data_IF_518548882987
#
_entry.id   IF_518548882987
#
_cell.length_a   1.000
_cell.length_b   1.000
_cell.length_c   1.000
_cell.angle_alpha   90.00
_cell.angle_beta   90.00
_cell.angle_gamma   90.00
#
_symmetry.space_group_name_H-M   'P 1'
#
loop_
_entity.id
_entity.type
_entity.pdbx_description
1 polymer ?
#
# COMPACT_ATOMS: atom_id res chain seq x y z
N UNK A 1 -25.85 -73.25 -26.16
CA UNK A 1 -26.36 -71.76 -26.14
C UNK A 1 -27.27 -71.51 -24.75
N UNK A 2 -27.24 -70.42 -24.10
CA UNK A 2 -27.39 -70.37 -22.94
C UNK A 2 -26.17 -70.05 -21.85
N UNK A 3 -25.56 -68.75 -21.55
CA UNK A 3 -25.40 -68.58 -20.52
C UNK A 3 -25.26 -68.83 -19.13
N UNK A 4 -24.10 -68.29 -18.84
CA UNK A 4 -23.83 -68.02 -17.10
C UNK A 4 -23.24 -66.89 -16.78
N UNK A 5 -23.78 -65.27 -15.93
CA UNK A 5 -23.42 -64.34 -15.54
C UNK A 5 -21.99 -64.57 -14.31
N UNK A 6 -21.25 -63.86 -14.60
CA UNK A 6 -20.57 -63.31 -13.46
C UNK A 6 -19.90 -62.08 -13.16
N UNK A 7 -20.33 -61.28 -12.39
CA UNK A 7 -20.65 -60.20 -11.73
C UNK A 7 -19.34 -58.67 -11.88
N UNK A 8 -19.15 -57.98 -12.01
CA UNK A 8 -18.48 -56.88 -11.95
C UNK A 8 -18.72 -56.77 -10.19
N UNK A 9 -17.44 -56.48 -9.51
CA UNK A 9 -17.39 -55.60 -8.98
C UNK A 9 -16.65 -53.96 -8.85
N UNK A 10 -17.42 -53.02 -8.42
CA UNK A 10 -16.95 -51.77 -8.31
C UNK A 10 -15.50 -51.83 -7.40
N UNK A 11 -14.77 -50.96 -8.38
CA UNK A 11 -13.36 -50.70 -8.11
C UNK A 11 -13.13 -49.19 -7.32
N UNK A 12 -13.77 -49.51 -6.07
CA UNK A 12 -13.83 -48.21 -5.10
C UNK A 12 -12.22 -47.71 -4.83
N UNK A 13 -12.28 -46.51 -5.72
CA UNK A 13 -10.97 -45.60 -5.64
C UNK A 13 -11.24 -44.75 -4.58
N UNK A 14 -10.26 -44.77 -3.50
CA UNK A 14 -10.37 -43.90 -2.34
C UNK A 14 -9.40 -43.18 -2.70
N UNK A 15 -10.06 -41.91 -2.85
CA UNK A 15 -9.36 -40.59 -2.46
C UNK A 15 -8.95 -39.87 -1.78
N UNK A 16 -7.44 -40.40 -1.73
CA UNK A 16 -6.76 -39.98 -0.76
C UNK A 16 -6.44 -38.17 -1.14
N UNK A 17 -7.00 -38.29 -0.33
CA UNK A 17 -6.91 -36.18 0.01
C UNK A 17 -5.77 -36.07 0.23
N UNK A 18 -4.89 -35.53 -0.35
CA UNK A 18 -3.24 -35.32 -0.17
C UNK A 18 -3.11 -33.53 0.35
N UNK A 19 -4.14 -34.13 1.43
CA UNK A 19 -3.49 -31.77 2.83
C UNK A 19 -2.23 -31.80 2.61
N UNK A 20 -2.10 -31.29 2.05
CA UNK A 20 -0.70 -30.32 2.13
C UNK A 20 -0.78 -29.92 3.66
N UNK A 21 -0.31 -30.74 4.26
CA UNK A 21 0.16 -29.97 5.77
C UNK A 21 1.24 -29.04 5.76
N UNK A 22 0.67 -27.78 6.03
CA UNK A 22 1.97 -26.58 6.21
C UNK A 22 2.83 -27.38 7.02
N UNK A 23 4.31 -27.39 6.48
CA UNK A 23 5.06 -27.41 7.30
C UNK A 23 6.17 -26.52 7.38
N UNK A 24 5.40 -25.42 7.72
CA UNK A 24 5.90 -24.12 8.05
C UNK A 24 5.43 -23.37 10.09
N UNK A 25 6.07 -23.82 11.07
CA UNK A 25 5.78 -22.88 12.15
C UNK A 25 7.06 -22.30 12.22
N UNK A 26 5.98 -20.46 11.53
CA UNK A 26 6.35 -19.67 11.87
C UNK A 26 6.73 -19.42 13.58
N UNK A 27 7.64 -19.28 14.24
CA UNK A 27 8.10 -18.64 15.06
C UNK A 27 7.16 -17.82 15.27
N UNK A 28 5.58 -17.36 16.21
CA UNK A 28 5.31 -16.31 16.39
C UNK A 28 5.95 -15.38 16.52
N UNK A 29 5.78 -14.46 16.17
CA UNK A 29 6.40 -13.14 16.30
C UNK A 29 6.10 -12.51 17.65
N UNK A 30 7.10 -12.09 18.13
CA UNK A 30 7.01 -11.75 19.56
C UNK A 30 6.10 -9.94 19.13
N UNK A 31 4.93 -9.96 19.61
CA UNK A 31 4.28 -8.51 18.77
C UNK A 31 4.11 -7.41 20.30
N UNK A 32 4.82 -6.42 19.62
CA UNK A 32 4.31 -5.02 20.91
C UNK A 32 3.44 -4.46 19.33
N UNK A 33 2.51 -4.24 19.19
CA UNK A 33 2.00 -2.93 18.60
C UNK A 33 2.21 -1.96 18.74
N UNK A 34 2.25 -0.61 17.64
CA UNK A 34 3.01 0.86 18.18
C UNK A 34 1.56 1.39 18.76
N UNK A 35 1.36 2.00 19.88
CA UNK A 35 0.04 1.85 20.52
C UNK A 35 -0.16 3.55 21.19
N UNK A 36 -1.27 4.24 21.38
CA UNK A 36 -0.93 5.71 21.53
C UNK A 36 -0.49 6.53 20.55
N UNK A 37 -0.48 6.85 19.22
CA UNK A 37 0.04 7.39 18.43
C UNK A 37 -0.68 8.49 18.83
N UNK A 38 0.77 9.85 17.97
CA UNK A 38 0.24 11.13 17.80
C UNK A 38 -1.19 11.52 17.05
N UNK A 39 -2.08 12.02 17.45
CA UNK A 39 -3.05 12.38 16.36
C UNK A 39 -2.22 13.62 15.17
N UNK A 40 -1.99 12.90 13.77
CA UNK A 40 -2.24 13.91 12.62
C UNK A 40 -3.52 14.63 12.91
N UNK A 41 -2.67 16.06 12.21
CA UNK A 41 -3.66 17.56 12.25
C UNK A 41 -4.77 17.26 11.39
N UNK A 42 -6.09 17.55 11.23
CA UNK A 42 -6.50 17.96 10.06
C UNK A 42 -7.01 19.47 9.60
N UNK A 43 -6.98 19.35 8.60
CA UNK A 43 -7.24 20.52 7.36
C UNK A 43 -8.87 20.25 6.53
N UNK A 44 -9.67 21.14 7.02
CA UNK A 44 -10.82 20.70 6.05
C UNK A 44 -11.22 21.70 5.02
N UNK A 45 -11.28 21.28 3.72
CA UNK A 45 -11.28 22.10 2.10
C UNK A 45 -10.29 23.36 2.07
N UNK A 46 -9.26 23.67 2.80
CA UNK A 46 -8.56 24.99 2.78
C UNK A 46 -8.51 25.24 1.00
N UNK A 47 -8.73 26.73 0.82
CA UNK A 47 -8.32 27.47 -0.29
C UNK A 47 -6.96 26.71 -1.18
N UNK A 48 -6.44 26.70 -1.70
CA UNK A 48 -5.42 26.68 -2.84
C UNK A 48 -3.91 27.80 -1.99
N UNK A 49 -4.54 28.77 -1.62
CA UNK A 49 -3.93 30.00 -0.69
C UNK A 49 -3.28 29.19 0.24
N UNK A 50 -4.47 28.35 1.25
CA UNK A 50 -4.15 28.58 2.73
C UNK A 50 -3.42 27.19 2.79
N UNK A 51 -3.64 26.01 1.58
CA UNK A 51 -3.32 24.85 1.66
C UNK A 51 -1.51 25.77 1.39
N UNK A 52 -1.03 26.53 0.82
CA UNK A 52 0.10 26.60 0.63
C UNK A 52 0.65 27.40 1.73
N UNK A 53 -0.08 28.41 2.04
CA UNK A 53 1.09 29.00 3.39
C UNK A 53 0.57 28.54 4.56
N UNK A 54 -0.12 27.54 5.23
CA UNK A 54 -0.35 27.10 6.44
C UNK A 54 -0.22 25.40 6.43
N UNK A 55 -0.10 24.96 4.97
CA UNK A 55 0.25 23.35 4.91
C UNK A 55 1.81 23.49 4.63
N UNK A 56 2.07 23.96 3.19
CA UNK A 56 3.72 23.72 2.72
C UNK A 56 4.34 25.25 2.96
N UNK A 57 4.48 25.57 3.58
CA UNK A 57 5.15 27.00 4.05
C UNK A 57 5.00 27.03 5.25
N UNK A 58 4.53 25.79 6.20
CA UNK A 58 4.21 25.71 7.56
C UNK A 58 5.87 25.85 8.27
N UNK A 59 6.76 26.66 9.52
CA UNK A 59 7.83 26.24 10.10
C UNK A 59 7.38 25.97 11.15
N UNK A 60 8.22 24.52 11.81
CA UNK A 60 8.40 23.90 10.90
C UNK A 60 7.46 22.81 9.30
N UNK A 61 7.56 22.55 8.90
CA UNK A 61 6.63 21.83 8.27
C UNK A 61 6.15 20.19 8.87
N UNK A 62 4.88 20.31 9.02
CA UNK A 62 4.40 18.70 9.52
C UNK A 62 3.02 17.73 8.89
N UNK A 63 3.32 16.40 9.09
CA UNK A 63 2.31 16.09 8.18
C UNK A 63 0.99 16.07 8.71
N UNK A 64 -0.24 16.33 7.89
CA UNK A 64 -1.57 16.54 8.07
C UNK A 64 -2.65 15.90 7.25
N UNK A 65 -3.68 15.76 7.45
CA UNK A 65 -5.08 15.37 5.89
C UNK A 65 -5.25 16.99 6.24
N UNK A 66 -5.81 16.48 4.72
CA UNK A 66 -7.04 17.32 4.13
C UNK A 66 -8.12 16.70 3.94
N UNK A 67 -8.68 16.80 4.73
CA UNK A 67 -10.32 16.53 4.45
C UNK A 67 -10.68 16.18 3.12
N UNK A 68 -11.44 15.78 2.79
CA UNK A 68 -12.12 15.87 1.69
C UNK A 68 -11.59 16.64 0.59
N UNK A 69 -10.07 16.90 0.12
CA UNK A 69 -9.39 17.24 -0.93
C UNK A 69 -9.97 17.19 -2.20
N UNK A 70 -10.25 15.79 -2.15
CA UNK A 70 -10.04 14.81 -3.65
C UNK A 70 -11.66 14.55 -4.11
N UNK A 71 -12.83 15.00 -3.02
CA UNK A 71 -14.21 14.77 -3.28
C UNK A 71 -15.01 15.27 -3.94
N UNK A 72 -14.65 16.68 -5.16
CA UNK A 72 -14.92 16.55 -5.94
C UNK A 72 -14.08 15.87 -7.71
N UNK A 73 -13.30 15.18 -7.43
CA UNK A 73 -12.74 14.45 -8.52
C UNK A 73 -13.45 13.63 -9.43
N UNK A 74 -14.17 13.34 -10.24
CA UNK A 74 -14.99 12.40 -11.50
C UNK A 74 -14.01 10.68 -10.81
N UNK A 75 -12.79 10.54 -10.22
CA UNK A 75 -12.73 9.07 -9.78
C UNK A 75 -13.28 8.80 -8.76
N UNK A 76 -14.18 9.88 -7.56
CA UNK A 76 -15.22 9.66 -6.39
C UNK A 76 -16.16 9.01 -7.16
N UNK A 77 -17.05 9.36 -8.14
CA UNK A 77 -18.28 8.72 -8.69
C UNK A 77 -17.74 7.63 -9.41
N UNK A 78 -16.92 7.56 -10.37
CA UNK A 78 -16.23 6.28 -11.15
C UNK A 78 -15.68 5.28 -10.51
N UNK A 79 -14.44 5.48 -9.58
CA UNK A 79 -13.93 4.39 -9.10
C UNK A 79 -14.40 4.21 -7.86
N UNK A 80 -15.85 2.83 -8.06
CA UNK A 80 -16.55 2.46 -6.33
C UNK A 80 -15.69 0.93 -6.63
N UNK A 81 -14.91 0.52 -6.86
CA UNK A 81 -14.30 -0.98 -7.20
C UNK A 81 -13.08 -0.94 -7.88
N UNK A 82 -12.23 -1.98 -7.71
CA UNK A 82 -10.99 -2.10 -8.73
C UNK A 82 -11.43 -2.07 -10.43
N UNK A 83 -12.18 -3.14 -10.62
CA UNK A 83 -13.02 -3.73 -11.63
C UNK A 83 -13.72 -2.36 -12.28
N UNK A 84 -13.63 -1.00 -12.17
CA UNK A 84 -14.71 -0.19 -12.47
C UNK A 84 -13.31 0.63 -13.35
N UNK A 85 -12.37 -0.13 -12.93
CA UNK A 85 -10.82 0.67 -13.68
C UNK A 85 -10.81 -0.34 -15.04
N UNK A 86 -11.31 -1.26 -14.93
CA UNK A 86 -11.42 -1.94 -16.61
C UNK A 86 -12.16 -1.70 -17.42
N UNK A 87 -11.46 -1.23 -18.74
CA UNK A 87 -12.73 -0.55 -19.20
C UNK A 87 -11.74 -1.18 -20.74
N UNK A 88 -12.24 -1.42 -22.13
CA UNK A 88 -11.70 -1.43 -23.17
C UNK A 88 -10.63 -0.75 -23.65
N UNK A 89 -10.28 0.22 -22.79
CA UNK A 89 -9.04 0.96 -23.16
C UNK A 89 -7.67 0.46 -22.04
N UNK A 90 -8.17 0.63 -21.17
CA UNK A 90 -7.19 -0.14 -19.81
C UNK A 90 -7.12 -1.71 -19.83
N UNK A 91 -7.57 -2.04 -19.44
CA UNK A 91 -7.96 -3.74 -19.76
C UNK A 91 -6.72 -4.55 -20.07
N UNK A 92 -6.06 -4.15 -21.53
CA UNK A 92 -4.90 -4.63 -22.00
C UNK A 92 -3.30 -3.99 -21.60
N UNK A 93 -3.32 -3.01 -21.03
CA UNK A 93 -1.87 -2.12 -20.41
C UNK A 93 -1.68 -3.36 -19.41
N UNK A 94 0.02 -3.37 -19.68
CA UNK A 94 0.57 -4.01 -18.82
C UNK A 94 1.10 -3.00 -17.32
N UNK A 95 0.90 -3.35 -16.20
CA UNK A 95 0.88 -2.71 -14.65
C UNK A 95 2.09 -3.64 -14.68
N UNK A 96 2.71 -3.12 -13.66
CA UNK A 96 3.54 -3.87 -12.54
C UNK A 96 2.81 -4.22 -11.39
N UNK A 97 2.84 -5.47 -11.13
CA UNK A 97 2.28 -5.90 -9.74
C UNK A 97 3.15 -6.12 -8.67
N UNK A 98 3.26 -6.37 -7.75
CA UNK A 98 3.91 -6.41 -6.59
C UNK A 98 3.20 -7.69 -5.75
N UNK A 99 3.53 -8.79 -5.55
CA UNK A 99 3.10 -10.24 -4.78
C UNK A 99 3.78 -10.40 -3.50
N UNK A 100 3.28 -10.07 -2.75
CA UNK A 100 3.90 -10.66 -1.24
C UNK A 100 2.80 -11.21 -0.77
N UNK A 101 3.08 -11.41 0.91
CA UNK A 101 2.66 -12.07 2.37
C UNK A 101 2.12 -10.92 2.84
N UNK A 102 0.77 -10.99 3.36
CA UNK A 102 -0.09 -9.70 4.01
C UNK A 102 0.81 -8.82 4.88
N UNK A 103 0.40 -7.57 4.73
CA UNK A 103 1.12 -6.86 6.27
C UNK A 103 2.23 -7.37 6.32
N UNK A 104 3.46 -7.20 5.47
CA UNK A 104 4.70 -7.48 5.20
C UNK A 104 4.67 -6.60 4.14
N UNK A 105 5.90 -5.81 4.75
CA UNK A 105 7.22 -4.87 3.52
C UNK A 105 7.69 -5.54 2.65
N UNK A 106 8.33 -5.05 1.44
CA UNK A 106 8.91 -5.50 -0.11
C UNK A 106 10.40 -5.67 0.79
N UNK A 107 10.71 -5.29 1.81
CA UNK A 107 12.05 -5.16 2.30
C UNK A 107 12.20 -6.23 3.30
N UNK A 108 11.68 -7.25 3.43
CA UNK A 108 11.62 -8.76 4.47
C UNK A 108 12.38 -9.51 4.10
N UNK A 109 13.76 -10.19 4.94
CA UNK A 109 14.50 -10.78 4.48
C UNK A 109 14.67 -12.14 5.14
N UNK A 110 13.16 -12.76 5.40
CA UNK A 110 13.40 -13.98 6.48
C UNK A 110 13.51 -14.87 5.21
N UNK A 111 14.51 -16.19 5.38
CA UNK A 111 14.62 -17.33 4.69
C UNK A 111 13.17 -17.86 4.56
N UNK A 112 12.60 -18.16 5.21
CA UNK A 112 11.28 -18.66 5.23
C UNK A 112 9.74 -18.03 4.65
N UNK A 113 10.02 -16.45 4.30
CA UNK A 113 8.66 -15.75 3.95
C UNK A 113 8.69 -16.03 2.80
N UNK A 114 7.25 -15.62 2.23
CA UNK A 114 7.26 -16.40 0.72
C UNK A 114 7.81 -14.26 0.43
N UNK A 115 8.46 -14.67 -0.71
CA UNK A 115 9.62 -13.74 -0.88
C UNK A 115 8.28 -12.81 -2.15
N UNK A 116 8.97 -11.57 -1.78
CA UNK A 116 7.79 -10.44 -2.83
C UNK A 116 8.65 -10.71 -4.18
N UNK A 117 7.65 -10.48 -4.86
CA UNK A 117 7.76 -10.76 -6.70
C UNK A 117 7.63 -9.86 -7.17
N UNK A 118 7.81 -8.90 -8.11
CA UNK A 118 7.29 -8.19 -9.19
C UNK A 118 7.46 -8.82 -10.90
N UNK A 119 6.29 -8.71 -11.16
CA UNK A 119 5.81 -8.96 -12.10
C UNK A 119 4.78 -7.95 -13.24
N UNK A 120 4.53 -8.19 -14.29
CA UNK A 120 3.89 -7.59 -15.43
C UNK A 120 2.88 -8.20 -16.23
N UNK A 121 1.95 -7.45 -15.41
CA UNK A 121 0.68 -8.73 -16.13
C UNK A 121 0.04 -7.09 -16.71
N UNK A 122 -1.64 -8.11 -17.65
CA UNK A 122 -2.12 -7.27 -18.23
C UNK A 122 -3.24 -7.27 -17.19
N UNK A 123 -3.67 -5.80 -17.11
CA UNK A 123 -4.80 -5.17 -15.92
C UNK A 123 -5.91 -5.58 -15.68
N UNK A 124 -6.58 -6.61 -16.69
CA UNK A 124 -8.01 -7.52 -16.70
C UNK A 124 -7.46 -8.62 -15.92
N UNK A 125 -6.43 -9.43 -16.02
CA UNK A 125 -5.69 -10.82 -15.19
C UNK A 125 -5.42 -10.51 -13.89
N UNK A 126 -4.87 -9.04 -13.49
CA UNK A 126 -4.98 -8.73 -12.17
C UNK A 126 -5.87 -8.50 -11.42
N UNK A 127 -7.21 -7.84 -11.77
CA UNK A 127 -8.26 -7.79 -11.27
C UNK A 127 -8.82 -9.32 -11.62
N UNK A 128 -8.95 -9.89 -12.31
CA UNK A 128 -9.42 -11.26 -12.47
C UNK A 128 -8.39 -12.27 -11.07
N UNK A 129 -7.22 -11.93 -10.91
CA UNK A 129 -6.15 -12.51 -9.77
C UNK A 129 -6.78 -11.69 -8.23
N UNK A 130 -7.41 -10.85 -8.02
CA UNK A 130 -7.73 -10.09 -6.81
C UNK A 130 -9.01 -11.19 -6.61
N UNK A 131 -10.23 -11.26 -7.36
CA UNK A 131 -11.34 -11.96 -7.28
C UNK A 131 -11.62 -13.40 -7.20
N UNK A 132 -9.87 -14.06 -7.65
CA UNK A 132 -9.80 -15.33 -7.32
C UNK A 132 -10.34 -15.54 -5.88
N UNK A 133 -10.44 -16.97 -5.38
CA UNK A 133 -11.28 -17.24 -4.44
C UNK A 133 -9.94 -17.89 -3.86
N UNK A 134 -8.81 -17.80 -4.47
CA UNK A 134 -7.72 -18.63 -4.49
C UNK A 134 -6.61 -18.05 -4.05
N UNK A 135 -6.42 -16.54 -4.03
CA UNK A 135 -5.63 -15.54 -3.87
C UNK A 135 -5.57 -15.34 -2.14
N UNK A 136 -4.25 -16.50 -1.66
CA UNK A 136 -4.26 -15.80 0.06
C UNK A 136 -3.26 -14.60 -0.02
N UNK A 137 -2.52 -14.06 -0.84
CA UNK A 137 -1.41 -12.82 -1.22
C UNK A 137 -2.02 -11.37 -0.39
N UNK A 138 -0.91 -10.50 -0.57
CA UNK A 138 -1.38 -9.53 -0.95
C UNK A 138 -0.39 -9.21 -2.60
N UNK A 139 -1.18 -8.20 -3.05
CA UNK A 139 -1.38 -7.51 -4.54
C UNK A 139 -1.44 -6.30 -4.61
N UNK A 140 -0.06 -5.70 -5.23
CA UNK A 140 0.02 -4.27 -5.35
C UNK A 140 0.42 -3.74 -6.44
N UNK A 141 -0.55 -3.02 -7.34
CA UNK A 141 0.12 -2.15 -8.15
C UNK A 141 0.95 -0.91 -7.50
N UNK A 142 2.08 -0.87 -8.10
CA UNK A 142 2.99 0.05 -6.92
C UNK A 142 3.62 1.13 -7.98
N UNK A 143 3.55 2.31 -7.75
CA UNK A 143 4.12 3.67 -8.59
C UNK A 143 4.29 3.40 -9.84
N UNK A 144 2.56 3.26 -10.29
CA UNK A 144 2.19 2.96 -11.55
C UNK A 144 1.88 4.32 -12.10
N UNK A 145 2.47 5.33 -12.87
CA UNK A 145 2.64 6.33 -13.97
C UNK A 145 0.92 6.50 -14.32
N UNK A 146 0.25 7.65 -13.75
CA UNK A 146 -0.99 7.76 -14.08
C UNK A 146 -0.89 8.39 -15.71
N UNK A 147 -0.05 8.98 -16.05
CA UNK A 147 0.24 9.70 -17.39
C UNK A 147 0.81 8.55 -18.54
N UNK A 148 0.63 7.78 -17.63
CA UNK A 148 0.65 7.04 -18.92
C UNK A 148 -0.68 5.65 -19.64
N UNK A 149 -1.65 6.40 -18.57
CA UNK A 149 -3.37 5.52 -18.79
C UNK A 149 -4.25 7.14 -18.96
N UNK A 150 -4.06 7.64 -19.71
CA UNK A 150 -4.55 9.29 -20.26
C UNK A 150 -6.87 8.80 -19.56
N UNK A 151 -7.46 7.63 -19.99
CA UNK A 151 -8.67 7.66 -19.34
C UNK A 151 -8.84 7.73 -18.15
N UNK A 152 -7.72 7.15 -17.12
CA UNK A 152 -7.94 7.37 -15.80
C UNK A 152 -7.23 8.69 -15.00
N UNK A 153 -6.44 9.05 -15.79
CA UNK A 153 -5.81 10.66 -15.65
C UNK A 153 -7.08 11.36 -15.60
N UNK A 154 -7.97 11.12 -16.89
CA UNK A 154 -8.96 12.65 -16.96
C UNK A 154 -9.90 12.32 -15.59
N UNK A 155 -9.95 11.21 -15.06
CA UNK A 155 -10.53 11.31 -13.71
C UNK A 155 -10.54 11.86 -12.57
N UNK A 156 -8.63 12.99 -12.55
CA UNK A 156 -8.29 13.45 -11.03
C UNK A 156 -7.92 14.72 -11.31
N UNK A 157 -7.69 15.58 -10.62
CA UNK A 157 -7.26 16.80 -11.02
C UNK A 157 -6.07 17.37 -9.95
N UNK A 158 -5.17 16.86 -10.98
CA UNK A 158 -3.83 17.33 -10.62
C UNK A 158 -3.09 17.77 -11.78
N UNK A 159 -2.17 18.81 -11.40
CA UNK A 159 -1.57 18.64 -9.73
C UNK A 159 -2.01 19.56 -8.73
N UNK A 160 -1.78 19.38 -7.65
CA UNK A 160 -2.55 19.95 -6.86
C UNK A 160 -1.56 20.46 -5.73
N UNK A 161 -1.84 22.03 -5.33
CA UNK A 161 -2.83 22.83 -5.44
C UNK A 161 -1.99 23.63 -7.21
N UNK A 162 -3.24 23.34 -7.91
CA UNK A 162 -3.04 23.90 -9.51
C UNK A 162 -1.79 25.11 -9.63
N UNK A 163 -0.84 24.14 -10.35
CA UNK A 163 0.28 24.21 -10.91
C UNK A 163 1.56 24.58 -9.51
N UNK A 164 1.94 23.50 -8.75
CA UNK A 164 3.02 22.78 -8.18
C UNK A 164 3.69 22.64 -9.24
N UNK A 165 5.40 22.90 -9.11
CA UNK A 165 6.74 22.03 -9.25
C UNK A 165 6.70 20.64 -9.21
N UNK A 166 6.07 20.08 -9.76
CA UNK A 166 5.95 18.53 -9.79
C UNK A 166 7.68 17.80 -9.78
N UNK A 167 7.71 17.22 -8.98
CA UNK A 167 8.94 16.89 -8.82
C UNK A 167 9.45 15.84 -9.73
N UNK A 168 7.84 14.42 -10.01
CA UNK A 168 7.52 13.42 -10.80
C UNK A 168 6.03 13.54 -11.58
N UNK A 169 6.18 12.46 -12.10
CA UNK A 169 4.71 12.24 -12.96
C UNK A 169 3.87 11.47 -11.45
N UNK A 170 2.81 12.19 -11.28
CA UNK A 170 1.97 10.97 -10.20
C UNK A 170 1.62 9.63 -10.43
N UNK A 171 1.36 9.06 -9.32
CA UNK A 171 1.60 7.73 -9.23
C UNK A 171 0.19 7.29 -8.87
N UNK A 172 -0.64 6.18 -9.68
CA UNK A 172 -1.30 5.32 -9.32
C UNK A 172 -1.25 4.33 -8.30
N UNK A 173 -2.12 3.88 -7.37
CA UNK A 173 -1.38 2.47 -6.20
C UNK A 173 -3.00 2.14 -6.03
N UNK A 174 -2.87 0.98 -7.09
CA UNK A 174 -4.06 -0.24 -6.69
C UNK A 174 -3.81 -1.37 -5.88
N UNK A 175 -4.30 -1.91 -4.68
CA UNK A 175 -4.31 -3.27 -4.33
C UNK A 175 -5.27 -3.75 -3.52
N UNK A 176 -5.26 -5.36 -2.77
CA UNK A 176 -6.02 -5.56 -1.91
C UNK A 176 -5.84 -5.07 -0.69
N UNK A 177 -6.95 -5.57 0.24
CA UNK A 177 -6.57 -5.35 1.62
C UNK A 177 -4.88 -5.99 2.10
N UNK A 178 -4.38 -5.33 3.74
CA UNK A 178 -3.71 -5.75 3.79
C UNK A 178 -1.89 -5.52 2.90
N UNK A 179 -2.11 -4.65 2.06
CA UNK A 179 -0.92 -4.22 1.38
C UNK A 179 0.09 -3.28 2.18
N UNK A 180 1.27 -3.63 2.47
CA UNK A 180 2.07 -2.36 3.33
C UNK A 180 3.00 -2.05 2.45
N UNK A 181 3.24 -1.11 2.93
CA UNK A 181 4.70 -0.39 2.41
C UNK A 181 5.44 0.37 3.76
N UNK A 182 6.61 -0.25 3.56
CA UNK A 182 7.51 0.04 5.00
C UNK A 182 7.80 0.99 5.23
N UNK A 183 8.45 1.72 6.04
CA UNK A 183 8.99 2.35 6.96
C UNK A 183 9.92 3.15 5.75
N UNK A 184 9.77 3.94 4.89
CA UNK A 184 10.49 4.73 4.05
C UNK A 184 10.20 6.40 3.90
N UNK A 185 11.31 7.10 3.33
CA UNK A 185 11.29 8.53 3.07
C UNK A 185 11.15 8.67 1.52
N UNK A 186 10.46 9.55 1.03
CA UNK A 186 10.63 10.39 -0.42
C UNK A 186 11.73 11.35 -0.53
N UNK A 187 12.46 10.93 -1.55
CA UNK A 187 13.69 11.84 -1.50
C UNK A 187 13.30 13.57 -2.85
N UNK A 188 12.38 12.84 -3.27
CA UNK A 188 12.08 14.07 -4.63
C UNK A 188 11.56 15.21 -3.88
N UNK A 189 10.56 15.22 -3.23
CA UNK A 189 10.06 16.41 -2.54
C UNK A 189 9.12 16.19 -1.53
N UNK A 190 7.96 17.15 -0.95
CA UNK A 190 7.18 16.82 -0.65
C UNK A 190 5.58 15.83 -1.22
N UNK A 191 4.91 15.30 -0.43
CA UNK A 191 4.15 14.12 -1.16
C UNK A 191 2.76 14.28 -0.42
N UNK A 192 1.51 14.43 -1.97
CA UNK A 192 -0.11 14.54 -1.16
C UNK A 192 -0.40 13.20 -1.87
N UNK A 193 -0.58 12.13 -1.15
CA UNK A 193 -1.36 11.11 -1.33
C UNK A 193 -3.16 11.10 -1.06
N UNK A 194 -3.58 10.90 -1.98
CA UNK A 194 -5.00 11.04 -2.50
C UNK A 194 -5.48 9.87 -2.12
N UNK A 195 -6.66 9.41 -1.32
CA UNK A 195 -7.22 8.02 -0.64
C UNK A 195 -8.92 8.38 -1.93
N UNK A 196 -8.71 7.02 -2.80
CA UNK A 196 -10.48 7.54 -3.67
C UNK A 196 -11.04 6.31 -3.62
N UNK A 197 -10.40 5.09 -3.13
CA UNK A 197 -10.84 3.74 -2.79
C UNK A 197 -10.68 2.94 -1.33
N UNK A 198 -11.35 2.65 -0.78
CA UNK A 198 -11.19 1.81 0.43
C UNK A 198 -10.25 2.98 1.49
N UNK A 199 -9.64 2.34 2.45
CA UNK A 199 -8.84 3.14 3.55
C UNK A 199 -7.83 2.98 4.18
N UNK A 200 -6.63 3.60 4.18
CA UNK A 200 -5.29 3.84 4.46
C UNK A 200 -5.21 3.66 5.64
N UNK A 201 -4.07 3.03 6.56
CA UNK A 201 -3.76 3.42 7.61
C UNK A 201 -2.51 4.20 7.57
N UNK A 202 -1.82 5.78 7.53
CA UNK A 202 -0.45 6.03 7.55
C UNK A 202 0.30 6.37 8.80
N UNK A 203 1.15 6.35 9.15
CA UNK A 203 2.08 6.52 10.23
C UNK A 203 3.27 7.06 9.91
N UNK A 204 3.90 8.40 10.56
CA UNK A 204 5.01 9.20 10.21
C UNK A 204 5.32 9.45 11.39
N UNK A 205 6.64 9.46 11.00
CA UNK A 205 7.98 9.54 12.16
C UNK A 205 8.93 11.11 11.63
N UNK A 206 9.15 11.69 12.41
CA UNK A 206 9.83 13.31 12.32
C UNK A 206 11.12 12.67 11.62
N UNK A 207 11.87 13.41 10.62
CA UNK A 207 13.35 13.14 10.32
C UNK A 207 14.28 12.72 11.47
N UNK A 208 14.08 13.62 12.54
CA UNK A 208 14.99 13.25 14.16
C UNK A 208 15.16 12.39 14.20
N UNK A 209 14.26 11.14 13.93
CA UNK A 209 14.06 9.53 14.47
C UNK A 209 14.77 8.84 13.63
N UNK A 210 15.80 9.11 12.13
CA UNK A 210 16.34 8.52 11.48
C UNK A 210 17.28 7.12 12.13
N UNK A 211 17.48 7.98 13.34
CA UNK A 211 19.09 6.86 14.06
C UNK A 211 18.30 5.60 15.04
N UNK A 212 16.96 5.69 14.93
CA UNK A 212 16.44 4.90 15.40
C UNK A 212 15.25 3.81 14.95
N UNK A 213 15.20 4.27 13.41
CA UNK A 213 13.90 3.45 12.32
C UNK A 213 15.56 2.44 11.45
N UNK A 214 16.49 2.05 11.68
CA UNK A 214 17.16 1.16 11.37
C UNK A 214 16.38 1.60 9.64
N UNK A 215 17.40 2.49 9.07
CA UNK A 215 17.23 2.70 7.49
C UNK A 215 18.25 1.99 7.21
N UNK A 216 18.14 1.21 6.03
CA UNK A 216 19.10 0.63 5.37
C UNK A 216 20.45 1.08 4.47
N UNK A 217 21.25 0.61 4.53
CA UNK A 217 22.58 1.13 3.86
C UNK A 217 22.62 0.74 2.52
N UNK A 218 21.92 -0.23 2.36
CA UNK A 218 21.71 -1.21 1.18
C UNK A 218 21.36 -0.02 -0.41
N UNK A 219 21.93 0.38 -1.62
CA UNK A 219 21.76 0.54 -2.58
C UNK A 219 20.47 1.07 -3.04
N UNK A 220 19.39 0.14 -2.77
CA UNK A 220 18.42 0.33 -3.39
C UNK A 220 17.14 0.36 -2.26
N UNK A 221 17.73 0.17 -0.83
CA UNK A 221 16.78 0.33 0.13
C UNK A 221 16.99 1.79 1.19
N UNK A 222 18.09 2.50 0.65
CA UNK A 222 18.58 3.75 1.46
C UNK A 222 18.06 4.65 1.48
N UNK A 223 16.45 4.47 1.25
CA UNK A 223 15.73 5.39 2.29
C UNK A 223 14.41 4.38 2.87
N UNK A 224 14.69 2.99 3.49
CA UNK A 224 13.48 2.17 3.55
C UNK A 224 14.22 1.72 4.78
N UNK A 225 13.52 1.78 6.23
CA UNK A 225 13.63 0.92 6.95
C UNK A 225 13.93 -0.69 6.98
N UNK A 226 14.63 -1.39 7.63
CA UNK A 226 14.93 -2.97 8.13
C UNK A 226 13.55 -3.15 8.42
N UNK A 227 12.77 -2.52 9.18
CA UNK A 227 11.78 -3.08 9.81
C UNK A 227 10.67 -3.13 9.05
N UNK A 228 9.96 -4.71 8.82
CA UNK A 228 8.90 -4.79 7.44
C UNK A 228 7.73 -4.95 7.98
N UNK A 229 7.31 -4.41 9.19
CA UNK A 229 6.21 -4.20 9.30
C UNK A 229 6.04 -3.17 10.66
N UNK A 230 5.61 -2.57 11.11
CA UNK A 230 5.64 -1.75 12.37
C UNK A 230 4.54 -1.81 12.97
N UNK A 231 3.35 -2.52 12.67
CA UNK A 231 1.84 -2.90 13.24
C UNK A 231 2.14 -4.05 14.60
N UNK A 232 2.90 -4.58 14.30
CA UNK A 232 2.77 -6.07 15.36
C UNK A 232 4.40 -6.10 14.92
N UNK A 233 5.75 -5.55 15.43
CA UNK A 233 7.42 -5.48 15.97
C UNK A 233 7.71 -6.10 16.80
N UNK A 234 8.67 -6.83 16.46
CA UNK A 234 9.86 -7.64 17.63
C UNK A 234 10.33 -6.46 18.38
N UNK A 235 10.31 -5.77 19.88
CA UNK A 235 11.12 -5.15 20.41
C UNK A 235 12.75 -5.67 20.81
N UNK A 236 12.45 -7.06 20.76
CA UNK A 236 13.91 -7.65 21.01
C UNK A 236 14.94 -7.77 19.86
N UNK A 237 14.19 -7.93 18.70
CA UNK A 237 14.70 -7.24 17.27
C UNK A 237 15.38 -6.20 17.08
N UNK A 238 13.86 -5.46 17.02
CA UNK A 238 14.47 -4.11 16.96
C UNK A 238 14.57 -2.81 18.20
N UNK A 239 15.68 -3.25 19.29
CA UNK A 239 15.68 -2.62 20.43
C UNK A 239 16.02 -1.00 19.94
N UNK A 240 16.93 -0.53 19.09
CA UNK A 240 16.77 0.90 19.23
C UNK A 240 15.72 1.79 18.61
N UNK A 241 15.03 1.26 18.06
CA UNK A 241 13.34 1.52 17.61
C UNK A 241 12.19 1.52 18.83
N UNK A 242 12.43 1.20 19.37
CA UNK A 242 11.63 0.76 20.72
C UNK A 242 11.65 1.37 21.28
N UNK A 243 13.79 1.67 22.21
CA UNK A 243 13.64 2.69 23.33
C UNK A 243 13.81 4.52 23.08
N UNK A 244 13.71 4.48 21.34
CA UNK A 244 14.19 5.71 20.64
C UNK A 244 13.06 6.00 20.34
N UNK A 245 12.15 5.48 19.66
CA UNK A 245 10.90 6.51 19.01
C UNK A 245 10.14 6.89 19.45
N UNK A 246 9.72 7.45 20.32
CA UNK A 246 9.03 8.05 21.35
C UNK A 246 7.60 8.83 21.13
N UNK A 247 7.77 9.09 20.00
CA UNK A 247 6.23 9.98 19.15
C UNK A 247 6.34 9.48 17.87
N UNK A 248 5.51 9.10 17.36
CA UNK A 248 4.98 9.02 15.62
C UNK A 248 3.51 9.95 15.76
N UNK A 249 3.05 9.66 14.88
CA UNK A 249 2.14 10.00 14.06
C UNK A 249 1.17 9.52 13.36
N UNK A 250 -0.13 8.88 13.29
CA UNK A 250 -0.87 7.89 12.86
C UNK A 250 -2.62 8.71 12.77
N UNK A 251 -3.11 8.38 11.48
CA UNK A 251 -4.06 8.52 10.89
C UNK A 251 -4.75 7.79 9.83
N UNK A 252 -6.19 7.20 9.69
CA UNK A 252 -6.96 6.65 8.37
C UNK A 252 -7.17 7.63 7.84
N UNK A 253 -6.94 7.91 6.49
CA UNK A 253 -7.67 8.55 5.26
C UNK A 253 -8.61 7.28 4.51
N UNK A 254 -9.55 8.07 4.36
CA UNK A 254 -10.77 7.73 3.52
C UNK A 254 -11.28 8.18 2.49
N UNK A 255 -11.76 7.89 1.13
CA UNK A 255 -12.09 8.26 -0.10
C UNK A 255 -12.49 9.72 0.38
N UNK A 256 -11.56 9.77 -0.13
CA UNK A 256 -11.88 12.11 -0.69
C UNK A 256 -10.64 12.72 0.46
N UNK A 257 -10.25 12.42 0.89
CA UNK A 257 -8.97 12.49 2.05
C UNK A 257 -7.47 12.54 1.07
N UNK A 258 -6.99 13.60 1.80
CA UNK A 258 -5.42 13.49 1.11
C UNK A 258 -4.32 13.43 2.68
N UNK A 259 -3.09 13.07 2.55
CA UNK A 259 -2.20 12.91 3.47
C UNK A 259 -1.65 13.69 2.98
N UNK A 260 -0.78 15.22 3.54
CA UNK A 260 0.29 15.93 3.21
C UNK A 260 1.79 15.29 4.07
N UNK A 261 2.57 15.01 3.42
CA UNK A 261 4.07 14.36 4.04
C UNK A 261 4.70 15.36 3.47
N UNK A 262 5.31 15.90 4.38
CA UNK A 262 6.63 16.95 3.71
C UNK A 262 7.90 16.12 4.10
N UNK A 263 8.84 16.82 2.80
CA UNK A 263 10.03 16.32 2.54
C UNK A 263 10.87 15.83 3.57
N UNK A 264 11.26 14.65 3.60
CA UNK A 264 12.09 13.99 4.59
C UNK A 264 11.74 13.14 5.65
N UNK A 265 10.35 13.56 5.97
CA UNK A 265 9.81 12.75 7.05
C UNK A 265 9.60 11.04 6.43
N UNK A 266 9.69 10.53 7.29
CA UNK A 266 9.18 8.94 7.29
C UNK A 266 7.96 8.24 7.27
N UNK A 267 7.58 7.97 6.76
CA UNK A 267 6.50 7.27 6.83
C UNK A 267 5.91 5.72 6.03
N UNK A 268 5.04 4.94 6.80
CA UNK A 268 4.91 3.53 6.95
C UNK A 268 3.13 3.95 6.10
N UNK A 269 2.75 3.10 4.86
CA UNK A 269 1.24 2.99 4.53
C UNK A 269 0.39 1.20 4.70
N UNK A 270 -0.36 1.47 5.09
CA UNK A 270 -0.96 -0.15 5.19
C UNK A 270 -3.04 0.19 5.13
N UNK A 271 -3.34 -0.45 3.63
CA UNK A 271 -4.53 -0.83 3.67
C UNK A 271 -5.03 -1.88 4.17
N UNK A 272 -6.61 -1.16 4.82
CA UNK A 272 -7.27 -1.75 5.87
C UNK A 272 -8.36 -2.95 4.86
N UNK A 273 -8.53 -1.92 3.75
CA UNK A 273 -9.63 -2.46 2.84
C UNK A 273 -9.08 -2.93 1.32
N UNK A 274 -9.57 -3.21 0.17
CA UNK A 274 -8.97 -2.94 -1.27
C UNK A 274 -9.07 -1.17 -1.24
N UNK A 275 -7.90 -1.41 -2.12
CA UNK A 275 -7.63 0.60 -2.23
C UNK A 275 -7.20 1.10 -3.37
N UNK A 276 -7.83 2.49 -3.42
CA UNK A 276 -7.20 2.81 -5.13
C UNK A 276 -7.00 4.16 -4.17
N UNK A 277 -5.26 4.54 -4.42
CA UNK A 277 -4.85 5.74 -4.23
C UNK A 277 -4.23 6.79 -5.11
N UNK A 278 -4.08 7.92 -5.59
CA UNK A 278 -3.01 8.48 -6.53
C UNK A 278 -2.43 9.68 -5.63
N UNK A 279 -0.65 9.48 -5.69
CA UNK A 279 -0.01 10.77 -4.78
C UNK A 279 0.82 10.87 -6.25
N UNK A 280 0.57 12.48 -5.65
CA UNK A 280 1.49 13.57 -6.38
C UNK A 280 3.11 13.98 -5.58
N UNK A 281 4.05 13.80 -6.28
CA UNK A 281 5.75 14.62 -5.63
C UNK A 281 6.02 16.16 -5.97
N UNK A 282 5.78 16.72 -5.30
CA UNK A 282 6.34 18.60 -5.74
C UNK A 282 7.35 18.92 -4.86
N UNK A 283 7.44 20.24 -5.13
CA UNK A 283 8.90 20.76 -4.35
C UNK A 283 8.41 21.62 -3.38
#
# INVERSE_FOLDING_TARGET
MVLHQSLRKPLVRSARTCRVRSLFTSKPLVHRPLANPTRILMYSDPSPADFKSQIVEADPPSPCIVAGLSSNWPAREKWKSIRDLVTEETADILVPIELGPKNVGYNVQEPDARQWQRVEVRFRLFVELLESLEWEGAAYVSQLSIDEIPSLKADVHLPFPHAPDLAAPPNLWIGTADTYTPIHRDILGHNLLFQLLGKKVIRVFPPSDKEWLYISEEPFLRNTSLIPFDHAFDATRWPRFHEGVKTWYEATIEPGDAVFIPKGWYHSVRALEESISVNSWFL
#
